data_IF_926736204778
#
_entry.id   IF_926736204778
#
_cell.length_a   1.000
_cell.length_b   1.000
_cell.length_c   1.000
_cell.angle_alpha   90.00
_cell.angle_beta   90.00
_cell.angle_gamma   90.00
#
_symmetry.space_group_name_H-M   'P 1'
#
loop_
_entity.id
_entity.type
_entity.pdbx_description
1 polymer ?
#
# COMPACT_ATOMS: atom_id res chain seq x y z
N UNK A 1 17.72 55.09 -5.26
CA UNK A 1 17.55 55.24 -6.24
C UNK A 1 19.03 54.16 -7.09
N UNK A 2 18.28 53.51 -7.66
CA UNK A 2 19.06 52.28 -8.92
C UNK A 2 19.82 51.31 -8.36
N UNK A 3 19.03 49.82 -8.21
CA UNK A 3 18.92 48.91 -9.12
C UNK A 3 19.96 48.22 -9.77
N UNK A 4 21.10 47.74 -10.04
CA UNK A 4 21.28 46.72 -11.09
C UNK A 4 21.81 45.37 -10.19
N UNK A 5 21.49 43.96 -10.99
CA UNK A 5 21.99 42.64 -11.06
C UNK A 5 23.42 42.90 -11.96
N UNK A 6 24.09 41.99 -11.87
CA UNK A 6 24.31 40.75 -12.96
C UNK A 6 24.92 39.11 -12.43
N UNK A 7 24.46 38.85 -13.37
CA UNK A 7 24.32 37.00 -12.91
C UNK A 7 26.30 36.68 -13.36
N UNK A 8 26.69 35.51 -12.72
CA UNK A 8 27.61 34.93 -13.15
C UNK A 8 27.49 33.45 -12.34
N UNK A 9 26.92 32.44 -14.14
CA UNK A 9 27.53 31.29 -13.88
C UNK A 9 28.73 31.32 -13.73
N UNK A 10 29.19 30.36 -13.18
CA UNK A 10 30.69 29.35 -13.42
C UNK A 10 30.32 28.34 -12.83
N UNK A 11 30.59 27.00 -13.30
CA UNK A 11 30.68 25.52 -13.05
C UNK A 11 32.22 25.06 -12.84
N UNK A 12 32.61 24.58 -12.05
CA UNK A 12 33.99 24.25 -11.76
C UNK A 12 34.18 24.24 -10.02
N UNK A 13 34.65 23.13 -9.61
CA UNK A 13 35.24 21.85 -9.93
C UNK A 13 35.02 20.79 -8.51
N UNK A 14 34.95 19.60 -8.73
CA UNK A 14 35.22 18.25 -7.84
C UNK A 14 36.67 19.38 -7.04
N UNK A 15 37.22 19.18 -5.72
CA UNK A 15 36.81 18.48 -4.60
C UNK A 15 37.35 18.07 -3.73
N UNK A 16 37.66 19.04 -3.20
CA UNK A 16 39.15 19.59 -1.76
C UNK A 16 37.95 19.41 -0.74
N UNK A 17 38.88 18.73 0.30
CA UNK A 17 38.79 18.62 1.74
C UNK A 17 38.02 19.14 2.45
N UNK A 18 37.08 19.45 3.30
CA UNK A 18 37.15 19.82 4.78
C UNK A 18 35.85 19.97 5.29
N UNK A 19 35.39 19.50 6.18
CA UNK A 19 34.14 19.70 7.14
C UNK A 19 33.11 18.02 7.57
N UNK A 20 33.44 17.78 8.88
CA UNK A 20 32.03 16.72 9.17
C UNK A 20 30.94 17.52 8.90
N UNK A 21 29.95 17.68 7.83
CA UNK A 21 28.69 17.52 8.27
C UNK A 21 27.54 17.64 9.33
N UNK A 22 27.45 18.48 9.89
CA UNK A 22 26.46 17.99 11.28
C UNK A 22 25.06 17.62 10.26
N UNK A 23 24.02 16.66 10.74
CA UNK A 23 22.52 16.47 10.46
C UNK A 23 22.68 15.17 9.43
N UNK A 24 23.00 13.88 9.49
CA UNK A 24 22.71 12.97 9.01
C UNK A 24 21.42 12.57 10.47
N UNK A 25 20.64 13.50 10.13
CA UNK A 25 19.21 13.09 11.35
C UNK A 25 19.08 11.91 10.82
N UNK A 26 18.92 11.24 11.69
CA UNK A 26 18.21 9.84 12.37
C UNK A 26 17.20 9.50 11.31
N UNK A 27 17.36 8.57 10.06
CA UNK A 27 16.82 7.62 9.95
C UNK A 27 16.52 6.36 10.88
N UNK A 28 16.13 6.24 12.06
CA UNK A 28 16.38 5.17 12.50
C UNK A 28 15.01 4.26 12.20
N UNK A 29 15.02 3.45 11.25
CA UNK A 29 14.54 2.58 10.89
C UNK A 29 13.23 2.15 11.86
N UNK A 30 12.29 2.86 11.86
CA UNK A 30 11.15 2.44 13.15
C UNK A 30 10.62 1.07 12.94
N UNK A 31 11.00 0.24 13.53
CA UNK A 31 10.68 -0.84 12.95
C UNK A 31 9.41 -0.95 13.33
N UNK A 32 8.33 -1.23 12.35
CA UNK A 32 7.13 -1.25 12.14
C UNK A 32 6.39 -1.64 13.19
N UNK A 33 5.22 -1.20 14.04
CA UNK A 33 4.35 -1.84 15.58
C UNK A 33 4.09 -3.28 14.73
N UNK A 34 3.74 -3.90 15.95
CA UNK A 34 3.32 -5.03 15.49
C UNK A 34 1.85 -5.12 14.91
N UNK A 35 1.27 -5.25 14.08
CA UNK A 35 0.20 -5.18 13.32
C UNK A 35 -0.42 -6.46 13.56
N UNK A 36 -1.16 -7.03 14.39
CA UNK A 36 -2.29 -8.21 14.70
C UNK A 36 -3.30 -8.50 13.80
N UNK A 37 -3.73 -7.17 13.52
CA UNK A 37 -5.45 -7.50 12.73
C UNK A 37 -4.88 -7.66 11.41
N UNK A 38 -3.66 -7.64 10.60
CA UNK A 38 -3.09 -7.42 9.36
C UNK A 38 -2.32 -8.83 9.13
N UNK A 39 -2.49 -9.76 10.22
CA UNK A 39 -2.01 -10.82 10.74
C UNK A 39 -3.26 -11.53 10.42
N UNK A 40 -4.04 -11.32 11.17
CA UNK A 40 -5.80 -12.08 11.18
C UNK A 40 -6.63 -12.28 9.77
N UNK A 41 -6.00 -11.10 9.56
CA UNK A 41 -6.75 -10.85 7.94
C UNK A 41 -5.71 -11.82 6.58
N UNK A 42 -4.97 -11.91 7.02
CA UNK A 42 -4.51 -12.73 6.01
C UNK A 42 -4.10 -14.13 6.07
N UNK A 43 -3.97 -14.94 7.48
CA UNK A 43 -4.88 -16.04 7.94
C UNK A 43 -5.62 -16.33 7.23
N UNK A 44 -7.03 -15.72 7.54
CA UNK A 44 -8.13 -16.02 7.30
C UNK A 44 -8.42 -16.16 5.81
N UNK A 45 -7.92 -14.85 4.62
CA UNK A 45 -7.85 -14.55 3.73
C UNK A 45 -6.73 -16.46 3.00
N UNK A 46 -5.91 -16.87 3.32
CA UNK A 46 -5.23 -17.39 3.07
C UNK A 46 -5.76 -19.10 3.31
N UNK A 47 -6.78 -19.44 4.43
CA UNK A 47 -7.36 -20.32 4.94
C UNK A 47 -8.49 -20.46 3.86
N UNK A 48 -9.43 -19.30 3.41
CA UNK A 48 -10.72 -19.70 3.00
C UNK A 48 -10.68 -19.28 1.14
N UNK A 49 -9.66 -17.87 1.21
CA UNK A 49 -9.78 -18.02 -0.32
C UNK A 49 -8.42 -18.31 -1.26
N UNK A 50 -7.58 -18.81 -0.37
CA UNK A 50 -6.30 -19.60 -1.20
C UNK A 50 -5.72 -19.01 -2.31
N UNK A 51 -5.63 -17.06 -2.04
CA UNK A 51 -5.66 -16.95 -3.21
C UNK A 51 -4.04 -17.01 -4.22
N UNK A 52 -4.26 -16.27 -5.40
CA UNK A 52 -3.20 -16.28 -6.59
C UNK A 52 -2.46 -15.28 -6.37
N UNK A 53 -3.11 -14.08 -5.98
CA UNK A 53 -2.41 -12.59 -5.53
C UNK A 53 -3.07 -11.86 -4.47
N UNK A 54 -2.46 -11.41 -3.14
CA UNK A 54 -2.63 -10.68 -2.32
C UNK A 54 -2.26 -9.81 -1.96
N UNK A 55 -2.74 -8.90 -2.10
CA UNK A 55 -2.04 -7.34 -1.29
C UNK A 55 -2.68 -6.50 -0.28
N UNK A 56 -2.18 -5.81 0.64
CA UNK A 56 -3.06 -5.43 2.05
C UNK A 56 -2.29 -4.36 2.42
N UNK A 57 -2.48 -2.91 2.67
CA UNK A 57 -1.96 -1.84 2.46
C UNK A 57 -2.90 -1.09 3.92
N UNK A 58 -2.07 -0.63 4.76
CA UNK A 58 -2.63 0.05 5.55
C UNK A 58 -3.87 1.84 4.89
N UNK A 59 -5.10 1.25 5.07
CA UNK A 59 -5.62 2.88 3.87
C UNK A 59 -5.18 4.48 5.24
N UNK A 60 -4.58 5.23 4.34
CA UNK A 60 -3.97 6.44 4.68
C UNK A 60 -4.98 7.57 3.95
N UNK A 61 -5.99 6.86 3.18
CA UNK A 61 -7.16 8.42 3.09
C UNK A 61 -8.25 7.77 3.85
N UNK A 62 -8.30 7.03 4.09
CA UNK A 62 -9.98 6.48 4.56
C UNK A 62 -10.27 7.65 6.00
N UNK A 63 -9.81 8.85 6.54
CA UNK A 63 -10.17 9.53 7.69
C UNK A 63 -8.57 9.85 8.66
N UNK A 64 -8.90 9.52 10.08
CA UNK A 64 -7.56 9.97 11.04
C UNK A 64 -7.02 8.69 10.84
N UNK A 65 -5.87 9.08 10.59
CA UNK A 65 -5.13 8.07 10.35
C UNK A 65 -5.32 6.99 11.32
N UNK A 66 -5.29 5.83 11.74
CA UNK A 66 -5.32 4.81 12.77
C UNK A 66 -4.37 3.67 11.92
N UNK A 67 -3.05 3.31 12.47
CA UNK A 67 -3.01 2.24 12.04
C UNK A 67 -3.45 0.82 13.07
N UNK A 68 -3.29 0.04 11.70
CA UNK A 68 -3.50 -1.58 11.88
C UNK A 68 -5.35 -1.83 12.29
N UNK A 69 -6.14 -0.36 11.79
CA UNK A 69 -7.55 -0.67 11.82
C UNK A 69 -8.11 -0.63 10.71
N UNK A 70 -7.87 0.13 9.67
CA UNK A 70 -8.24 0.42 8.03
C UNK A 70 -7.72 -0.21 7.35
N UNK A 71 -8.11 -0.79 6.09
CA UNK A 71 -7.21 -1.39 5.17
C UNK A 71 -7.48 -1.49 4.00
N UNK A 72 -6.89 -1.70 2.52
CA UNK A 72 -7.05 -1.37 1.44
C UNK A 72 -5.99 -2.21 0.50
N UNK A 73 -6.82 -2.98 -0.15
CA UNK A 73 -5.98 -4.08 -0.80
C UNK A 73 -6.61 -4.48 -2.20
N UNK A 74 -5.89 -5.35 -2.64
CA UNK A 74 -6.57 -6.45 -3.56
C UNK A 74 -6.06 -7.80 -3.36
N UNK A 75 -7.13 -8.61 -4.03
CA UNK A 75 -7.31 -9.75 -3.62
C UNK A 75 -7.66 -10.84 -4.95
N UNK A 76 -7.42 -11.29 -5.28
CA UNK A 76 -7.32 -12.35 -6.21
C UNK A 76 -7.08 -13.36 -6.48
N UNK A 77 -8.56 -14.40 -6.49
CA UNK A 77 -8.72 -15.94 -5.84
C UNK A 77 -9.39 -16.54 -6.98
N UNK A 78 -9.01 -17.64 -7.29
CA UNK A 78 -10.01 -18.84 -8.30
C UNK A 78 -11.37 -18.82 -7.59
N UNK A 79 -11.55 -18.51 -6.49
CA UNK A 79 -12.78 -18.69 -5.84
C UNK A 79 -13.90 -17.68 -6.64
N UNK A 80 -13.28 -17.06 -7.39
CA UNK A 80 -14.50 -15.61 -7.38
C UNK A 80 -14.99 -15.56 -8.90
N UNK A 81 -14.26 -16.78 -9.66
CA UNK A 81 -14.89 -17.39 -11.27
C UNK A 81 -15.83 -17.85 -10.77
N UNK A 82 -16.71 -17.29 -12.33
CA UNK A 82 -18.36 -17.36 -12.30
C UNK A 82 -19.07 -16.63 -11.15
N UNK A 83 -18.60 -15.83 -10.23
CA UNK A 83 -19.65 -15.25 -8.84
C UNK A 83 -19.76 -13.91 -9.41
N UNK A 84 -21.20 -13.22 -9.28
CA UNK A 84 -21.53 -11.67 -9.21
C UNK A 84 -20.82 -10.86 -8.73
N UNK A 85 -20.25 -9.72 -8.43
CA UNK A 85 -19.28 -9.08 -8.19
C UNK A 85 -19.67 -8.36 -6.97
N UNK A 86 -21.03 -8.41 -6.86
CA UNK A 86 -21.58 -7.92 -5.39
C UNK A 86 -21.68 -9.04 -4.55
N UNK A 87 -21.87 -10.32 -4.76
CA UNK A 87 -21.41 -11.41 -3.73
C UNK A 87 -20.46 -11.82 -3.80
N UNK A 88 -19.00 -11.95 -4.35
CA UNK A 88 -17.68 -11.56 -4.17
C UNK A 88 -17.36 -10.98 -2.69
N UNK A 89 -17.26 -9.49 -2.87
CA UNK A 89 -17.77 -8.85 -2.11
C UNK A 89 -18.54 -8.85 -0.54
N UNK A 90 -19.67 -9.69 -0.53
CA UNK A 90 -20.35 -10.09 0.41
C UNK A 90 -19.71 -11.24 0.80
N UNK A 91 -19.10 -11.91 0.52
CA UNK A 91 -18.49 -13.00 1.34
C UNK A 91 -17.29 -12.77 1.84
N UNK A 92 -16.42 -11.56 1.37
CA UNK A 92 -15.37 -11.34 1.85
C UNK A 92 -15.38 -10.65 3.19
N UNK A 93 -17.07 -9.61 2.97
CA UNK A 93 -17.21 -8.82 4.29
C UNK A 93 -17.88 -9.86 5.27
N UNK A 94 -18.40 -11.38 4.97
CA UNK A 94 -18.80 -12.02 6.17
C UNK A 94 -17.90 -12.31 6.96
N UNK A 95 -16.66 -12.54 6.16
CA UNK A 95 -15.35 -13.46 6.84
C UNK A 95 -14.71 -12.19 7.77
N UNK A 96 -14.77 -10.94 6.47
CA UNK A 96 -13.74 -9.61 7.75
C UNK A 96 -14.83 -8.97 8.77
N UNK A 97 -15.97 -9.65 8.73
CA UNK A 97 -17.33 -9.88 10.00
C UNK A 97 -16.96 -10.68 11.09
N UNK A 98 -16.34 -11.34 10.82
CA UNK A 98 -16.05 -12.44 11.89
C UNK A 98 -14.74 -12.81 12.86
N UNK A 99 -14.15 -11.45 12.25
CA UNK A 99 -12.65 -10.94 12.83
C UNK A 99 -13.52 -9.65 13.61
N UNK A 100 -14.48 -9.00 13.35
CA UNK A 100 -14.73 -7.79 13.77
C UNK A 100 -14.27 -6.89 13.29
N UNK A 101 -13.45 -7.28 12.01
CA UNK A 101 -13.46 -5.86 10.93
C UNK A 101 -13.73 -5.73 9.66
N UNK A 102 -15.57 -6.15 10.24
CA UNK A 102 -16.14 -5.36 8.82
C UNK A 102 -16.10 -4.16 9.13
N UNK A 103 -16.52 -3.31 7.51
CA UNK A 103 -16.19 -2.14 7.12
C UNK A 103 -15.01 -1.33 6.83
N UNK A 104 -13.76 -2.19 7.53
CA UNK A 104 -12.42 -1.42 7.72
C UNK A 104 -11.20 -2.09 6.55
N UNK A 105 -12.42 -3.11 5.97
CA UNK A 105 -11.09 -3.61 4.96
C UNK A 105 -11.85 -3.44 3.77
N UNK A 106 -11.25 -2.89 2.80
CA UNK A 106 -11.71 -2.22 1.51
C UNK A 106 -10.99 -3.32 -0.02
N UNK A 107 -11.09 -4.72 0.03
CA UNK A 107 -10.80 -5.23 -0.66
C UNK A 107 -10.89 -5.06 -1.82
N UNK A 108 -10.26 -4.84 -2.95
CA UNK A 108 -10.83 -5.04 -4.59
C UNK A 108 -10.57 -6.28 -4.88
N UNK A 109 -11.82 -7.35 -4.82
CA UNK A 109 -11.68 -8.23 -5.33
C UNK A 109 -11.84 -8.66 -7.16
N UNK A 110 -11.04 -9.70 -7.39
CA UNK A 110 -11.35 -9.98 -8.85
C UNK A 110 -11.01 -11.39 -9.08
N UNK A 111 -11.71 -12.16 -10.13
CA UNK A 111 -11.22 -13.43 -10.53
C UNK A 111 -9.70 -13.67 -11.52
N UNK A 112 -8.81 -14.94 -11.47
CA UNK A 112 -7.97 -14.62 -12.05
C UNK A 112 -7.85 -14.54 -13.79
N UNK A 113 -9.24 -14.80 -14.15
CA UNK A 113 -9.43 -14.47 -15.47
C UNK A 113 -9.39 -12.51 -15.76
N UNK A 114 -9.62 -11.98 -14.74
CA UNK A 114 -10.18 -10.63 -14.86
C UNK A 114 -8.38 -9.76 -14.64
N UNK A 115 -7.71 -10.50 -13.49
CA UNK A 115 -6.51 -9.89 -13.11
C UNK A 115 -5.53 -9.38 -13.64
N UNK A 116 -5.34 -9.40 -14.94
CA UNK A 116 -4.25 -8.88 -16.01
C UNK A 116 -5.39 -7.32 -16.41
N UNK A 117 -6.20 -7.33 -16.41
CA UNK A 117 -6.76 -5.54 -16.32
C UNK A 117 -6.62 -4.82 -15.75
N UNK A 118 -6.21 -5.33 -13.69
CA UNK A 118 -5.80 -4.35 -13.06
C UNK A 118 -4.29 -4.03 -12.84
N UNK A 119 -3.77 -4.93 -13.29
CA UNK A 119 -2.32 -5.05 -13.29
C UNK A 119 -1.68 -3.58 -13.43
N UNK A 120 -2.43 -2.54 -14.41
CA UNK A 120 -1.68 -1.25 -14.84
C UNK A 120 -2.16 -0.60 -13.64
N UNK A 121 -3.06 -0.84 -13.16
CA UNK A 121 -4.05 0.39 -12.15
C UNK A 121 -2.81 0.04 -10.62
N UNK A 122 -2.84 -1.23 -10.40
CA UNK A 122 -2.34 -1.54 -9.14
C UNK A 122 -0.50 -1.39 -8.99
N UNK A 123 0.09 -1.51 -10.58
CA UNK A 123 1.63 -1.47 -10.80
C UNK A 123 1.36 0.37 -9.98
N UNK A 124 0.80 1.05 -10.57
CA UNK A 124 1.19 2.68 -10.54
C UNK A 124 0.25 2.98 -9.20
N UNK A 125 -0.80 2.58 -8.80
CA UNK A 125 -1.46 2.73 -7.12
C UNK A 125 -0.93 2.57 -5.81
N UNK A 126 -0.04 1.08 -6.16
CA UNK A 126 0.53 0.47 -5.14
C UNK A 126 2.53 0.04 -5.23
N UNK A 127 2.59 0.37 -6.74
CA UNK A 127 4.06 0.08 -6.85
C UNK A 127 4.57 -1.22 -6.97
N UNK A 128 3.91 -2.10 -7.01
CA UNK A 128 4.20 -3.64 -6.72
C UNK A 128 4.30 -4.29 -8.62
N UNK A 129 5.50 -4.86 -8.37
CA UNK A 129 5.91 -5.14 -10.04
C UNK A 129 5.17 -7.16 -9.46
N UNK A 130 4.26 -6.89 -10.17
CA UNK A 130 3.53 -8.46 -10.39
C UNK A 130 3.93 -8.95 -11.74
#
# INVERSE_FOLDING_TARGET
MKSSAPLAYSACSRGGILGPSPTACFSKKFKRPPSPNYDKIRDVIYQKFQPVQFYLNNDGEGGPYVFDQHFKGLLCSPKFEGVDPIEMYKMVEREMAQIGLAGRVRLNCQPPSRFHMLHRTVRKRWGIDC
#
